data_IF_758199579646
#
_entry.id   IF_758199579646
#
_cell.length_a   1.000
_cell.length_b   1.000
_cell.length_c   1.000
_cell.angle_alpha   90.00
_cell.angle_beta   90.00
_cell.angle_gamma   90.00
#
_symmetry.space_group_name_H-M   'P 1'
#
loop_
_entity.id
_entity.type
_entity.pdbx_description
1 polymer ?
#
# COMPACT_ATOMS: atom_id res chain seq x y z
N UNK A 1 1.38 -31.02 61.02
CA UNK A 1 1.16 -29.31 60.86
C UNK A 1 0.85 -28.62 59.99
N UNK A 2 -0.79 -28.82 59.61
CA UNK A 2 -1.20 -28.05 59.50
C UNK A 2 -1.55 -26.78 58.02
N UNK A 3 -2.07 -26.16 57.33
CA UNK A 3 -3.43 -26.15 57.24
C UNK A 3 -3.52 -25.89 56.03
N UNK A 4 -4.53 -25.96 54.54
CA UNK A 4 -5.87 -25.70 54.56
C UNK A 4 -6.19 -24.38 53.78
N UNK A 5 -7.28 -24.67 52.68
CA UNK A 5 -7.52 -23.46 52.59
C UNK A 5 -7.62 -23.20 51.15
N UNK A 6 -8.63 -24.37 50.39
CA UNK A 6 -9.76 -23.89 48.63
C UNK A 6 -10.22 -22.16 49.42
N UNK A 7 -10.71 -21.88 48.31
CA UNK A 7 -11.44 -20.30 48.22
C UNK A 7 -11.35 -20.11 46.85
N UNK A 8 -12.76 -20.78 46.03
CA UNK A 8 -13.50 -20.08 45.34
C UNK A 8 -13.92 -18.77 45.50
N UNK A 9 -13.89 -18.11 44.69
CA UNK A 9 -14.80 -16.81 44.58
C UNK A 9 -15.15 -16.55 43.04
N UNK A 10 -16.44 -16.50 43.12
CA UNK A 10 -17.60 -15.97 41.88
C UNK A 10 -17.71 -14.64 41.79
N UNK A 11 -17.32 -13.97 41.13
CA UNK A 11 -17.57 -12.69 40.26
C UNK A 11 -16.95 -11.92 39.41
N UNK A 12 -16.82 -11.61 38.08
CA UNK A 12 -18.32 -10.79 37.70
C UNK A 12 -18.06 -9.78 37.07
N UNK A 13 -17.93 -9.28 36.04
CA UNK A 13 -17.62 -8.29 35.60
C UNK A 13 -16.46 -7.41 34.73
N UNK A 14 -17.01 -7.14 33.40
CA UNK A 14 -15.94 -6.34 32.54
C UNK A 14 -14.60 -7.08 31.78
N UNK A 15 -14.95 -6.95 30.63
CA UNK A 15 -14.19 -6.99 29.45
C UNK A 15 -13.85 -5.52 29.32
N UNK A 16 -12.66 -5.47 29.47
CA UNK A 16 -12.25 -3.78 29.89
C UNK A 16 -11.11 -3.87 28.45
N UNK A 17 -11.27 -3.18 27.57
CA UNK A 17 -10.82 -3.07 26.22
C UNK A 17 -9.80 -2.47 26.08
N UNK A 18 -8.99 -3.69 25.92
CA UNK A 18 -7.28 -2.90 25.89
C UNK A 18 -7.22 -2.01 24.96
N UNK A 19 -7.18 -0.19 25.64
CA UNK A 19 -6.52 0.20 24.92
C UNK A 19 -4.97 0.37 24.16
N UNK A 20 -5.44 0.86 23.07
CA UNK A 20 -3.84 0.86 21.78
C UNK A 20 -3.30 1.83 22.95
N UNK A 21 -1.65 1.47 22.59
CA UNK A 21 -1.20 3.39 23.06
C UNK A 21 -0.98 4.20 21.81
N UNK A 22 -1.30 5.07 22.43
CA UNK A 22 -1.38 6.43 21.91
C UNK A 22 -0.37 6.69 21.96
N UNK A 23 0.75 6.83 20.93
CA UNK A 23 2.00 7.43 20.70
C UNK A 23 2.52 7.05 19.40
N UNK A 24 1.49 6.96 17.98
CA UNK A 24 2.31 7.17 16.89
C UNK A 24 1.32 8.77 16.79
N UNK A 25 2.82 9.67 16.56
CA UNK A 25 2.37 11.39 15.95
C UNK A 25 2.23 11.06 14.77
N UNK A 26 0.81 11.70 14.36
CA UNK A 26 0.60 11.99 13.03
C UNK A 26 1.79 13.03 12.77
N UNK A 27 2.76 13.62 11.45
CA UNK A 27 3.31 14.21 11.40
C UNK A 27 2.46 15.64 10.91
N UNK A 28 2.33 16.95 11.80
CA UNK A 28 1.79 17.64 11.59
C UNK A 28 2.36 18.95 10.67
N UNK A 29 1.51 18.72 9.48
CA UNK A 29 1.12 20.10 8.36
C UNK A 29 1.25 19.47 7.33
N UNK A 30 -0.37 19.60 6.71
CA UNK A 30 -0.79 19.57 5.68
C UNK A 30 -2.19 20.64 5.86
N UNK A 31 -1.86 21.69 5.56
CA UNK A 31 -3.44 22.50 5.40
C UNK A 31 -3.72 22.19 4.28
N UNK A 32 -4.91 21.95 4.60
CA UNK A 32 -5.72 21.64 3.14
C UNK A 32 -6.07 22.99 2.31
N UNK A 33 -5.33 22.42 1.18
CA UNK A 33 -5.20 23.28 0.09
C UNK A 33 -6.81 22.96 -0.74
N UNK A 34 -7.69 23.71 -0.33
CA UNK A 34 -8.88 23.67 -0.72
C UNK A 34 -9.34 24.46 -2.11
N UNK A 35 -9.19 23.73 -3.84
CA UNK A 35 -9.24 24.65 -4.69
C UNK A 35 -10.75 23.77 -4.94
N UNK A 36 -11.46 24.98 -4.91
CA UNK A 36 -13.06 25.30 -4.91
C UNK A 36 -13.00 24.56 -6.71
N UNK A 37 -14.41 23.82 -6.57
CA UNK A 37 -15.31 23.85 -7.82
C UNK A 37 -16.58 23.32 -7.11
N UNK A 38 -17.70 24.28 -7.27
CA UNK A 38 -18.85 24.01 -6.59
C UNK A 38 -19.43 22.54 -7.28
N UNK A 39 -19.32 21.62 -7.31
CA UNK A 39 -20.20 20.14 -7.06
C UNK A 39 -20.06 19.58 -5.71
N UNK A 40 -21.30 18.70 -5.96
CA UNK A 40 -21.63 17.64 -4.72
C UNK A 40 -21.16 17.08 -3.70
N UNK A 41 -21.09 17.55 -2.28
CA UNK A 41 -19.41 16.91 -1.47
C UNK A 41 -19.96 15.73 -1.15
N UNK A 42 -20.35 14.56 -2.03
CA UNK A 42 -20.45 13.28 -1.44
C UNK A 42 -19.35 12.53 -2.24
N UNK A 43 -18.13 11.99 -2.17
CA UNK A 43 -17.02 11.31 -2.03
C UNK A 43 -16.44 12.25 -3.19
N UNK A 44 -15.45 13.07 -2.28
CA UNK A 44 -14.31 13.44 -3.08
C UNK A 44 -13.47 12.08 -2.19
N UNK A 45 -12.33 11.37 -3.15
CA UNK A 45 -11.68 10.50 -3.16
C UNK A 45 -10.30 11.43 -2.00
N UNK A 46 -9.53 10.74 -0.67
CA UNK A 46 -8.62 11.87 -0.03
C UNK A 46 -7.57 11.17 -0.84
N UNK A 47 -6.10 11.43 -0.58
CA UNK A 47 -5.11 11.20 -0.97
C UNK A 47 -4.83 9.86 -0.11
N UNK A 48 -5.25 9.80 1.04
CA UNK A 48 -5.11 8.36 2.07
C UNK A 48 -5.96 7.39 1.50
N UNK A 49 -7.00 7.60 0.74
CA UNK A 49 -8.37 6.68 0.27
C UNK A 49 -7.56 5.98 -0.61
N UNK A 50 -6.68 6.70 -1.37
CA UNK A 50 -6.18 6.39 -2.44
C UNK A 50 -5.04 5.33 -2.58
N UNK A 51 -4.08 5.75 -1.34
CA UNK A 51 -2.94 4.99 -1.04
C UNK A 51 -3.01 3.87 -0.20
N UNK A 52 -4.27 4.26 0.60
CA UNK A 52 -5.10 2.57 1.21
C UNK A 52 -5.54 1.42 0.41
N UNK A 53 -6.01 2.15 -0.76
CA UNK A 53 -6.81 1.37 -1.68
C UNK A 53 -6.15 0.28 -2.74
N UNK A 54 -4.55 1.33 -3.15
CA UNK A 54 -3.46 0.71 -3.78
C UNK A 54 -3.01 -0.44 -2.74
N UNK A 55 -2.92 0.12 -1.40
CA UNK A 55 -1.95 -0.63 -0.81
C UNK A 55 -2.50 -2.28 -0.33
N UNK A 56 -4.16 -1.67 -0.85
CA UNK A 56 -4.88 -3.30 -0.28
C UNK A 56 -4.58 -3.97 -1.64
N UNK A 57 -5.05 -3.82 -2.80
CA UNK A 57 -4.91 -4.33 -3.77
C UNK A 57 -3.49 -4.82 -4.22
N UNK A 58 -2.32 -4.24 -3.67
CA UNK A 58 -1.20 -4.54 -3.91
C UNK A 58 -0.82 -6.23 -3.05
N UNK A 59 -1.22 -5.95 -1.53
CA UNK A 59 -1.37 -7.05 -0.50
C UNK A 59 -2.38 -7.90 -0.93
N UNK A 60 -3.23 -8.15 -1.54
CA UNK A 60 -3.59 -9.14 -1.67
C UNK A 60 -3.29 -9.71 -3.47
N UNK A 61 -3.25 -9.15 -4.21
CA UNK A 61 -1.76 -9.64 -5.40
C UNK A 61 -0.87 -10.36 -5.01
N UNK A 62 0.17 -9.90 -3.95
CA UNK A 62 1.06 -10.99 -3.08
C UNK A 62 0.35 -12.23 -2.33
N UNK A 63 -0.51 -11.90 -1.68
CA UNK A 63 -1.45 -12.95 -1.48
C UNK A 63 -1.94 -14.14 -2.28
N UNK A 64 -1.96 -13.97 -3.60
CA UNK A 64 -3.07 -14.76 -4.37
C UNK A 64 -2.00 -16.39 -4.55
N UNK A 65 -2.85 -17.15 -4.60
CA UNK A 65 -2.42 -18.09 -4.66
C UNK A 65 -1.88 -19.11 -5.81
N UNK A 66 -0.91 -19.13 -6.25
CA UNK A 66 0.09 -19.57 -7.55
C UNK A 66 -0.71 -19.45 -8.90
N UNK A 67 -2.04 -20.77 -8.36
CA UNK A 67 -2.83 -20.82 -9.21
C UNK A 67 -3.09 -19.60 -10.28
N UNK A 68 -3.98 -18.97 -9.18
CA UNK A 68 -5.05 -17.62 -9.39
C UNK A 68 -3.49 -16.82 -10.29
N UNK A 69 -2.67 -16.57 -9.58
CA UNK A 69 -1.66 -15.92 -10.21
C UNK A 69 -0.96 -16.16 -11.51
N UNK A 70 -0.82 -17.54 -11.28
CA UNK A 70 -0.15 -18.17 -13.45
C UNK A 70 -1.39 -17.35 -14.02
N UNK A 71 -2.90 -17.57 -13.68
CA UNK A 71 -3.80 -17.29 -14.55
C UNK A 71 -3.61 -15.49 -14.95
N UNK A 72 -3.87 -14.81 -14.03
CA UNK A 72 -3.73 -13.31 -14.03
C UNK A 72 -2.09 -13.41 -14.88
N UNK A 73 -0.77 -13.72 -14.68
CA UNK A 73 -0.19 -13.59 -15.14
C UNK A 73 0.29 -14.04 -16.40
N UNK A 74 -0.43 -14.96 -17.05
CA UNK A 74 -0.83 -15.12 -18.93
C UNK A 74 -1.48 -14.68 -19.48
N UNK A 75 -2.46 -13.87 -18.77
CA UNK A 75 -3.08 -12.63 -19.68
C UNK A 75 -3.17 -11.13 -19.40
N UNK A 76 -2.12 -10.90 -18.18
CA UNK A 76 -1.38 -9.17 -17.84
C UNK A 76 -1.06 -8.17 -19.20
N UNK A 77 -1.52 -7.19 -19.80
CA UNK A 77 -1.06 -6.33 -20.06
C UNK A 77 -0.58 -5.44 -19.45
N UNK A 78 -0.34 -5.18 -17.55
CA UNK A 78 0.11 -4.71 -16.78
C UNK A 78 1.28 -4.32 -16.56
N UNK A 79 2.20 -3.74 -15.72
CA UNK A 79 3.56 -3.97 -15.36
C UNK A 79 3.83 -4.61 -14.08
N UNK A 80 2.44 -4.41 -13.46
CA UNK A 80 2.28 -4.26 -11.67
C UNK A 80 2.63 -6.14 -11.47
N UNK A 81 1.87 -7.03 -11.91
CA UNK A 81 2.30 -8.10 -11.33
C UNK A 81 4.06 -8.39 -10.91
N UNK A 82 4.75 -8.06 -11.81
CA UNK A 82 6.28 -8.14 -12.04
C UNK A 82 7.09 -7.06 -10.71
N UNK A 83 6.11 -5.59 -11.00
CA UNK A 83 6.62 -4.95 -9.89
C UNK A 83 6.48 -5.62 -8.80
N UNK A 84 5.12 -5.94 -8.11
CA UNK A 84 4.93 -6.66 -6.97
C UNK A 84 5.94 -7.39 -6.52
N UNK A 85 6.13 -8.68 -7.29
CA UNK A 85 6.66 -9.96 -7.22
C UNK A 85 8.38 -9.38 -7.16
N UNK A 86 8.78 -8.72 -7.55
CA UNK A 86 10.27 -7.75 -7.74
C UNK A 86 9.95 -7.12 -6.29
N UNK A 87 8.98 -6.58 -5.67
CA UNK A 87 9.14 -6.10 -4.42
C UNK A 87 9.05 -7.13 -3.23
N UNK A 88 8.12 -7.87 -3.29
CA UNK A 88 7.90 -9.18 -2.43
C UNK A 88 9.09 -10.23 -2.59
N UNK A 89 9.73 -10.52 -3.47
CA UNK A 89 10.65 -11.05 -3.65
C UNK A 89 11.78 -10.81 -2.44
N UNK A 90 12.33 -9.60 -2.31
CA UNK A 90 13.13 -9.49 -1.65
C UNK A 90 12.46 -8.82 0.11
N UNK A 91 11.24 -9.12 0.15
CA UNK A 91 10.75 -9.23 1.56
C UNK A 91 10.31 -10.94 2.35
N UNK A 92 10.05 -11.38 1.31
CA UNK A 92 9.24 -12.50 1.47
C UNK A 92 9.80 -13.95 2.20
N UNK A 93 10.85 -14.53 2.48
CA UNK A 93 11.49 -14.48 3.26
C UNK A 93 11.08 -15.59 4.75
N UNK A 94 9.94 -14.40 5.11
CA UNK A 94 9.66 -14.65 6.60
C UNK A 94 8.51 -15.41 6.79
N UNK A 95 7.76 -15.93 6.04
CA UNK A 95 6.20 -16.97 6.10
C UNK A 95 5.92 -16.96 4.85
N UNK A 96 6.42 -18.23 4.46
CA UNK A 96 5.51 -19.24 3.32
C UNK A 96 5.01 -20.10 3.56
N UNK A 97 3.61 -19.30 4.51
CA UNK A 97 2.27 -20.46 4.47
C UNK A 97 1.57 -20.55 3.13
N UNK A 98 0.86 -21.41 3.25
CA UNK A 98 -0.06 -21.61 1.85
C UNK A 98 -1.58 -20.18 2.02
N UNK A 99 -1.10 -19.76 1.16
CA UNK A 99 -2.14 -18.23 1.25
C UNK A 99 -3.59 -18.73 0.93
N UNK A 100 -4.68 -18.02 2.02
CA UNK A 100 -5.70 -18.02 1.94
C UNK A 100 -6.38 -17.34 0.24
N UNK A 101 -7.46 -18.71 -0.22
CA UNK A 101 -8.45 -18.18 -1.31
C UNK A 101 -8.60 -16.24 -1.05
N UNK A 102 -8.11 -15.61 -2.34
CA UNK A 102 -9.05 -14.27 -2.02
C UNK A 102 -10.34 -14.71 -2.23
N UNK A 103 -11.29 -13.56 -1.46
CA UNK A 103 -12.74 -13.30 -1.84
C UNK A 103 -12.68 -12.76 -2.87
N UNK A 104 -14.37 -12.93 -3.40
CA UNK A 104 -14.15 -12.21 -4.81
C UNK A 104 -14.57 -11.07 -4.65
N UNK A 105 -14.25 -10.19 -3.61
CA UNK A 105 -14.53 -9.16 -3.69
C UNK A 105 -12.82 -8.40 -3.58
N UNK A 106 -12.16 -9.12 -2.75
CA UNK A 106 -10.11 -9.03 -3.05
C UNK A 106 -10.04 -9.18 -4.46
N UNK A 107 -10.49 -10.23 -5.41
CA UNK A 107 -10.10 -10.21 -6.37
C UNK A 107 -10.84 -9.37 -7.53
N UNK A 108 -11.89 -8.97 -7.13
CA UNK A 108 -12.41 -8.30 -8.03
C UNK A 108 -11.70 -6.60 -7.91
N UNK A 109 -10.92 -6.31 -6.81
CA UNK A 109 -10.38 -5.09 -6.01
C UNK A 109 -8.80 -5.41 -7.22
N UNK A 110 -8.45 -6.25 -7.03
CA UNK A 110 -7.16 -6.56 -7.79
C UNK A 110 -7.48 -6.51 -9.47
N UNK A 111 -8.12 -7.12 -9.73
CA UNK A 111 -8.52 -6.65 -11.25
C UNK A 111 -8.80 -5.04 -11.62
N UNK A 112 -9.73 -4.47 -11.09
CA UNK A 112 -9.95 -3.56 -10.98
C UNK A 112 -8.44 -2.21 -10.70
N UNK A 113 -7.75 -2.76 -10.00
CA UNK A 113 -6.30 -1.46 -9.48
C UNK A 113 -5.37 -2.04 -10.49
N UNK A 114 -5.04 -3.19 -10.93
CA UNK A 114 -3.78 -3.40 -11.00
C UNK A 114 -3.66 -4.54 -12.04
N UNK A 115 -4.20 -5.41 -12.65
CA UNK A 115 -4.34 -6.46 -13.44
C UNK A 115 -5.50 -6.20 -14.43
N UNK A 116 -6.93 -5.72 -14.64
CA UNK A 116 -7.08 -5.65 -15.50
C UNK A 116 -7.10 -4.95 -16.97
N UNK A 117 -7.83 -4.85 -17.92
CA UNK A 117 -7.75 -4.36 -19.10
C UNK A 117 -7.08 -2.71 -19.21
N UNK A 118 -8.06 -2.08 -18.42
CA UNK A 118 -7.29 -0.72 -17.87
C UNK A 118 -7.60 -0.91 -16.23
N UNK A 119 -6.35 -1.06 -15.72
CA UNK A 119 -6.06 -0.97 -14.44
C UNK A 119 -6.48 0.91 -13.51
N UNK A 120 -6.94 1.28 -12.90
CA UNK A 120 -6.68 2.16 -12.59
C UNK A 120 -5.53 2.91 -12.08
N UNK A 121 -4.67 1.93 -11.68
CA UNK A 121 -3.12 2.23 -11.37
C UNK A 121 -2.42 2.80 -12.59
N UNK A 122 -3.28 2.50 -13.67
CA UNK A 122 -1.75 3.12 -14.87
C UNK A 122 -2.21 4.38 -15.21
N UNK A 123 -2.81 5.02 -14.09
CA UNK A 123 -2.75 6.58 -14.23
C UNK A 123 -1.58 7.17 -13.40
N UNK A 124 -0.94 6.13 -12.72
CA UNK A 124 0.50 6.07 -12.36
C UNK A 124 1.36 6.12 -13.50
N UNK A 125 2.71 7.50 -13.88
CA UNK A 125 3.13 7.30 -14.85
C UNK A 125 4.62 5.57 -15.30
N UNK A 126 4.24 5.28 -15.94
CA UNK A 126 5.19 4.14 -16.09
C UNK A 126 6.50 4.21 -15.54
N UNK A 127 7.71 5.30 -16.04
CA UNK A 127 8.50 5.05 -14.74
C UNK A 127 8.62 5.82 -13.59
N UNK A 128 7.22 5.57 -12.69
CA UNK A 128 7.22 5.81 -11.51
C UNK A 128 7.00 4.91 -10.86
N UNK A 129 6.11 3.78 -11.34
CA UNK A 129 5.33 2.56 -10.76
C UNK A 129 6.72 1.63 -10.14
N UNK A 130 8.04 1.37 -10.39
CA UNK A 130 8.99 1.07 -9.64
C UNK A 130 8.84 1.59 -7.96
N UNK A 131 8.99 2.89 -8.35
CA UNK A 131 9.16 3.47 -6.77
C UNK A 131 8.16 3.66 -6.07
N UNK A 132 7.08 3.67 -6.30
CA UNK A 132 5.60 3.36 -6.08
C UNK A 132 5.62 1.54 -5.42
N UNK A 133 5.72 1.22 -5.78
CA UNK A 133 5.65 -0.64 -5.33
C UNK A 133 6.95 -0.64 -4.45
N UNK A 134 7.89 -0.23 -4.45
CA UNK A 134 9.01 0.22 -3.33
C UNK A 134 8.46 0.64 -2.18
N UNK A 135 7.49 2.16 -2.47
CA UNK A 135 7.49 2.55 -1.11
C UNK A 135 6.36 1.91 -0.66
N UNK A 136 5.33 1.02 -1.57
CA UNK A 136 3.98 0.85 -0.62
C UNK A 136 4.60 -0.65 0.10
N UNK A 137 5.57 -1.37 -0.70
CA UNK A 137 6.30 -2.93 -0.12
C UNK A 137 7.17 -2.08 1.35
N UNK A 138 7.88 -1.03 1.07
CA UNK A 138 8.60 -0.82 2.36
C UNK A 138 7.84 -0.34 3.90
N UNK A 139 6.45 0.38 2.79
CA UNK A 139 5.41 0.76 4.46
C UNK A 139 4.56 -0.21 5.16
N UNK A 140 4.70 -1.28 4.02
CA UNK A 140 3.77 -2.93 4.43
C UNK A 140 4.56 -3.58 5.48
N UNK A 141 5.86 -3.59 4.91
CA UNK A 141 6.68 -4.67 5.76
C UNK A 141 8.09 -3.79 5.70
N UNK A 142 8.09 -2.66 7.22
CA UNK A 142 9.29 -1.44 7.06
C UNK A 142 10.55 -2.11 7.26
N UNK A 143 10.63 -3.91 8.05
CA UNK A 143 11.76 -4.63 8.74
C UNK A 143 12.26 -3.50 10.19
N UNK A 144 13.39 -3.79 10.23
CA UNK A 144 14.23 -3.16 11.71
C UNK A 144 14.16 -1.89 11.71
N UNK A 145 14.78 -1.27 10.48
CA UNK A 145 14.75 0.17 10.59
C UNK A 145 14.18 1.08 9.81
N UNK A 146 12.62 0.40 9.95
CA UNK A 146 11.47 1.36 9.45
C UNK A 146 11.65 1.60 8.12
N UNK A 147 10.08 2.20 7.59
CA UNK A 147 9.93 2.91 6.29
C UNK A 147 11.16 4.55 6.35
N UNK A 148 11.69 5.12 5.18
CA UNK A 148 12.39 6.21 5.55
C UNK A 148 13.01 6.36 3.92
N UNK A 149 12.46 7.94 3.37
CA UNK A 149 13.07 7.79 2.47
C UNK A 149 14.44 8.14 2.06
N UNK A 150 15.42 8.31 2.48
CA UNK A 150 16.57 8.11 2.29
C UNK A 150 17.12 6.30 2.06
N UNK A 151 16.57 5.69 2.66
CA UNK A 151 16.45 3.88 2.44
C UNK A 151 15.73 3.87 0.82
N UNK A 152 14.43 4.33 0.80
CA UNK A 152 14.08 4.00 -0.57
C UNK A 152 14.94 4.67 -2.05
N UNK A 153 15.82 6.02 -1.52
CA UNK A 153 16.95 6.55 -2.19
C UNK A 153 18.04 5.58 -2.28
N UNK A 154 18.23 5.34 -1.90
CA UNK A 154 19.76 4.06 -1.89
C UNK A 154 19.54 2.86 -2.77
N UNK A 155 17.86 2.15 -2.48
CA UNK A 155 17.43 1.08 -3.38
C UNK A 155 17.48 1.26 -4.62
N UNK A 156 16.63 2.85 -4.76
CA UNK A 156 16.57 3.22 -6.30
C UNK A 156 17.87 3.68 -7.15
N UNK A 157 19.03 3.32 -6.48
CA UNK A 157 20.73 3.62 -6.82
C UNK A 157 20.37 5.08 -7.28
N UNK A 158 19.58 6.02 -5.87
CA UNK A 158 19.46 7.75 -6.71
C UNK A 158 19.02 8.17 -7.59
N UNK A 159 18.45 6.98 -8.73
CA UNK A 159 17.95 7.36 -10.07
C UNK A 159 16.92 7.57 -10.15
N UNK A 160 15.76 8.24 -10.77
CA UNK A 160 14.45 8.07 -11.22
C UNK A 160 14.41 8.07 -12.49
N UNK A 161 13.12 7.65 -13.08
CA UNK A 161 12.80 8.23 -14.53
C UNK A 161 12.19 9.60 -14.69
N UNK A 162 12.36 10.54 -15.32
CA UNK A 162 12.13 12.04 -15.71
C UNK A 162 11.45 12.10 -16.74
N UNK A 163 10.11 11.82 -16.84
CA UNK A 163 8.80 12.52 -17.52
C UNK A 163 8.77 13.38 -18.48
N UNK A 164 9.85 13.99 -18.58
CA UNK A 164 9.28 15.42 -19.40
C UNK A 164 10.64 14.96 -20.30
N UNK A 165 11.81 14.38 -19.94
CA UNK A 165 13.19 14.02 -20.68
C UNK A 165 13.19 12.81 -21.18
N UNK A 166 12.27 11.55 -20.67
CA UNK A 166 11.98 10.40 -21.21
C UNK A 166 13.09 9.73 -20.66
N UNK A 167 13.85 9.56 -19.72
CA UNK A 167 15.51 8.89 -19.30
C UNK A 167 15.59 8.89 -17.68
N UNK A 168 16.24 8.20 -17.31
CA UNK A 168 16.34 7.82 -15.69
C UNK A 168 17.46 9.23 -15.52
N UNK A 169 17.82 9.78 -14.51
CA UNK A 169 18.37 11.15 -13.64
C UNK A 169 18.65 10.69 -12.48
N UNK A 170 19.78 11.16 -11.68
CA UNK A 170 19.87 11.16 -10.83
C UNK A 170 18.76 12.42 -9.83
N UNK A 171 18.29 11.73 -8.86
CA UNK A 171 17.26 12.39 -8.38
C UNK A 171 17.91 12.58 -6.36
N UNK A 172 17.10 13.43 -5.89
CA UNK A 172 17.07 13.31 -4.22
C UNK A 172 16.23 12.12 -3.64
N UNK A 173 16.30 12.42 -2.09
CA UNK A 173 15.31 11.73 -1.65
C UNK A 173 14.09 12.16 -1.67
N UNK A 174 13.95 13.50 -1.01
CA UNK A 174 12.59 14.63 -1.32
C UNK A 174 12.43 14.76 -2.48
N UNK A 175 12.96 14.40 -3.72
CA UNK A 175 12.78 14.53 -5.29
C UNK A 175 12.05 12.93 -5.66
N UNK A 176 12.48 11.92 -5.31
CA UNK A 176 11.54 10.94 -5.15
C UNK A 176 10.42 10.63 -4.28
N UNK A 177 10.29 11.61 -2.95
CA UNK A 177 8.97 12.16 -2.24
C UNK A 177 8.12 12.58 -2.96
N UNK A 178 8.46 13.58 -3.54
CA UNK A 178 7.64 14.47 -4.23
C UNK A 178 6.69 13.63 -5.53
N UNK A 179 7.70 12.68 -6.38
CA UNK A 179 7.49 12.07 -7.51
C UNK A 179 6.09 10.87 -6.76
N UNK A 180 6.63 10.18 -6.20
CA UNK A 180 5.55 9.48 -5.10
C UNK A 180 4.11 9.65 -4.96
N UNK A 181 4.00 11.31 -4.13
CA UNK A 181 3.28 11.99 -3.62
C UNK A 181 1.86 11.82 -5.10
N UNK A 182 3.31 13.40 -6.15
CA UNK A 182 2.41 13.08 -7.56
C UNK A 182 1.64 11.91 -8.39
N UNK A 183 2.57 10.65 -7.67
CA UNK A 183 1.98 9.33 -8.84
C UNK A 183 0.40 9.14 -7.47
N UNK A 184 0.32 9.18 -6.43
CA UNK A 184 -0.49 8.84 -5.66
C UNK A 184 -1.85 10.18 -6.14
N UNK A 185 -1.51 11.04 -6.39
CA UNK A 185 -2.57 12.25 -6.45
C UNK A 185 -3.19 11.82 -8.03
N UNK A 186 -2.30 11.53 -9.13
CA UNK A 186 -2.80 11.19 -10.13
C UNK A 186 -4.29 9.98 -9.85
N UNK A 187 -3.74 8.69 -9.20
CA UNK A 187 -4.32 8.08 -8.73
C UNK A 187 -5.93 8.12 -7.83
N UNK A 188 -5.76 9.14 -7.19
CA UNK A 188 -7.09 10.14 -6.40
C UNK A 188 -7.89 10.23 -7.77
N UNK A 189 -6.98 11.34 -8.49
CA UNK A 189 -7.80 11.62 -9.24
C UNK A 189 -8.92 10.57 -10.41
N UNK A 190 -8.14 9.59 -10.63
CA UNK A 190 -8.34 8.53 -11.12
C UNK A 190 -9.62 7.19 -10.79
N UNK A 191 -9.28 7.47 -9.33
CA UNK A 191 -10.70 6.71 -8.60
C UNK A 191 -12.13 7.97 -8.04
N UNK A 192 -11.18 9.33 -8.81
CA UNK A 192 -12.47 9.78 -8.41
C UNK A 192 -13.83 9.88 -9.18
N UNK A 193 -12.86 9.60 -10.81
CA UNK A 193 -13.81 9.84 -11.85
C UNK A 193 -14.28 8.06 -11.83
N UNK A 194 -13.41 7.22 -11.17
CA UNK A 194 -14.52 5.86 -11.07
C UNK A 194 -15.41 5.55 -10.57
N UNK A 195 -16.13 6.55 -9.56
CA UNK A 195 -16.56 6.46 -8.34
C UNK A 195 -18.21 6.88 -8.83
#
# INVERSE_FOLDING_TARGET
MENGGFMRVSGGGEVVEGSLPSDVQQPDGWKAVALGNGGNPRNTVSWQDAEDTLMAAFEYLGAMPDRERAYLAAGTRTAWPAIVREAFGDYADVEAGPSPQLTRRCANLVERMLTGEKPLADAIPEGHRALVGRVLTMKRWPGPEGFGWDRVYRLMGGKLFNLARREELETTSDGMRKAYERAIHRLVLALDKAA
#
